data_IF_527627971967
#
_entry.id   IF_527627971967
#
_cell.length_a   1.000
_cell.length_b   1.000
_cell.length_c   1.000
_cell.angle_alpha   90.00
_cell.angle_beta   90.00
_cell.angle_gamma   90.00
#
_symmetry.space_group_name_H-M   'P 1'
#
loop_
_entity.id
_entity.type
_entity.pdbx_description
1 polymer ?
#
# COMPACT_ATOMS: atom_id res chain seq x y z
N UNK A 1 -8.23 -8.46 -5.63
CA UNK A 1 -7.60 -8.15 -4.52
C UNK A 1 -8.54 -7.82 -2.82
N UNK A 2 -8.17 -9.16 -1.84
CA UNK A 2 -9.10 -8.69 -0.55
C UNK A 2 -8.12 -8.07 0.38
N UNK A 3 -8.39 -7.48 1.44
CA UNK A 3 -7.58 -6.38 1.96
C UNK A 3 -7.85 -7.52 3.64
N UNK A 4 -6.64 -7.78 4.63
CA UNK A 4 -6.85 -7.80 5.66
C UNK A 4 -6.37 -6.73 6.71
N UNK A 5 -7.48 -6.43 7.43
CA UNK A 5 -7.11 -5.34 8.56
C UNK A 5 -6.14 -6.29 9.42
N UNK A 6 -4.87 -5.90 10.34
CA UNK A 6 -4.31 -6.31 11.44
C UNK A 6 -3.63 -4.76 12.15
N UNK A 7 -4.28 -5.63 13.81
CA UNK A 7 -4.44 -4.81 14.67
C UNK A 7 -2.83 -4.81 15.34
N UNK A 8 -1.79 -3.81 15.21
CA UNK A 8 -0.55 -4.32 15.52
C UNK A 8 -0.64 -3.59 17.07
N UNK A 9 -0.72 -4.08 17.88
CA UNK A 9 -0.22 -3.87 19.60
C UNK A 9 1.21 -3.55 19.62
N UNK A 10 1.52 -2.21 19.76
CA UNK A 10 3.14 -2.10 20.49
C UNK A 10 2.75 -1.88 21.82
N UNK A 11 3.21 -3.17 22.68
CA UNK A 11 3.52 -2.97 24.14
C UNK A 11 4.65 -3.31 24.75
N UNK A 12 5.01 -2.32 25.78
CA UNK A 12 6.48 -3.09 26.60
C UNK A 12 6.33 -2.96 27.87
N UNK A 13 7.21 -3.67 28.42
CA UNK A 13 7.34 -4.46 29.89
C UNK A 13 6.19 -3.62 30.76
N UNK A 14 5.85 -2.22 31.06
CA UNK A 14 4.66 -1.70 31.84
C UNK A 14 3.96 -1.00 31.20
N UNK A 15 3.52 -1.02 29.98
CA UNK A 15 2.50 -0.73 30.33
C UNK A 15 1.77 -0.70 28.47
N UNK A 16 0.52 -0.49 28.46
CA UNK A 16 0.40 -0.40 26.92
C UNK A 16 0.50 0.82 26.00
N UNK A 17 1.11 0.18 25.19
CA UNK A 17 1.33 1.09 23.79
C UNK A 17 0.34 1.39 22.40
N UNK A 18 0.47 2.47 21.75
CA UNK A 18 -0.59 2.73 20.50
C UNK A 18 -1.01 1.44 20.12
N UNK A 19 -1.88 1.23 19.21
CA UNK A 19 -2.58 0.38 18.07
C UNK A 19 -2.44 0.84 17.14
N UNK A 20 -1.56 0.49 15.74
CA UNK A 20 -2.02 0.63 14.78
C UNK A 20 -2.49 -0.36 13.63
N UNK A 21 -3.01 0.25 12.34
CA UNK A 21 -4.02 -0.96 11.39
C UNK A 21 -2.99 -0.62 10.28
N UNK A 22 -2.51 -2.47 10.00
CA UNK A 22 -2.30 -2.00 8.67
C UNK A 22 -3.12 -3.15 7.53
N UNK A 23 -3.50 -1.99 6.51
CA UNK A 23 -4.08 -3.00 5.68
C UNK A 23 -3.23 -3.57 4.66
N UNK A 24 -2.90 -5.04 4.77
CA UNK A 24 -2.54 -5.57 3.60
C UNK A 24 -3.19 -7.05 2.34
N UNK A 25 -2.53 -6.23 1.06
CA UNK A 25 -3.87 -7.04 -0.30
C UNK A 25 -3.49 -8.66 0.26
N UNK A 26 -4.35 -9.09 -0.59
CA UNK A 26 -4.29 -10.30 -0.43
C UNK A 26 -4.65 -11.03 -2.21
N UNK A 27 -3.84 -11.69 -2.43
CA UNK A 27 -4.19 -12.43 -4.13
C UNK A 27 -5.34 -13.46 -4.15
N UNK A 28 -5.67 -14.25 -4.95
CA UNK A 28 -6.84 -15.00 -4.89
C UNK A 28 -6.61 -16.35 -4.48
N UNK A 29 -5.59 -16.82 -4.09
CA UNK A 29 -4.98 -18.05 -3.55
C UNK A 29 -4.84 -17.73 -1.53
N UNK A 30 -4.80 -16.24 -1.09
CA UNK A 30 -4.73 -16.47 -0.07
C UNK A 30 -3.26 -15.80 0.34
N UNK A 31 -2.67 -15.63 -0.59
CA UNK A 31 -1.25 -14.99 -0.65
C UNK A 31 -1.39 -13.42 0.17
N UNK A 32 -0.14 -13.01 1.04
CA UNK A 32 0.09 -11.67 0.90
C UNK A 32 0.99 -11.12 -0.24
N UNK A 33 0.47 -10.06 -0.78
CA UNK A 33 1.07 -9.84 -1.80
C UNK A 33 2.19 -8.74 -1.16
N UNK A 34 3.88 -8.87 -1.74
CA UNK A 34 4.99 -7.93 -0.60
C UNK A 34 4.90 -6.60 -1.86
N UNK A 35 4.60 -6.65 -2.85
CA UNK A 35 5.06 -5.28 -3.69
C UNK A 35 4.08 -4.48 -4.03
N UNK A 36 3.86 -3.90 -4.92
CA UNK A 36 3.00 -2.54 -5.53
C UNK A 36 1.72 -3.16 -6.02
N UNK A 37 0.94 -2.66 -5.65
CA UNK A 37 -0.33 -2.80 -6.30
C UNK A 37 -1.35 -1.68 -7.01
N UNK A 38 -0.77 -1.54 -8.25
CA UNK A 38 -1.61 -0.38 -8.62
C UNK A 38 -2.71 -0.78 -9.78
N UNK A 39 -3.29 -0.26 -9.07
CA UNK A 39 -4.91 0.28 -9.79
C UNK A 39 -5.19 1.53 -10.21
N UNK A 40 -6.15 1.71 -11.51
CA UNK A 40 -6.93 2.99 -11.83
C UNK A 40 -8.43 3.08 -12.31
N UNK A 41 -8.40 1.73 -11.81
CA UNK A 41 -10.62 2.03 -11.83
C UNK A 41 -11.07 1.95 -13.03
N UNK A 42 -11.88 2.33 -13.65
CA UNK A 42 -12.59 2.09 -14.89
C UNK A 42 -13.22 3.24 -15.72
N UNK A 43 -13.12 3.23 -16.86
CA UNK A 43 -13.63 4.83 -17.73
C UNK A 43 -12.94 5.86 -17.97
N UNK A 44 -13.79 7.13 -18.03
CA UNK A 44 -12.57 8.12 -18.42
C UNK A 44 -12.26 9.04 -17.40
N UNK A 45 -12.85 8.63 -15.91
CA UNK A 45 -12.43 9.08 -14.34
C UNK A 45 -10.93 8.28 -13.66
N UNK A 46 -10.93 6.63 -14.26
CA UNK A 46 -10.09 5.68 -14.16
C UNK A 46 -8.23 6.08 -15.37
N UNK A 47 -8.76 6.69 -16.37
CA UNK A 47 -7.76 7.41 -17.09
C UNK A 47 -7.00 8.63 -15.85
N UNK A 48 -6.86 8.90 -14.92
CA UNK A 48 -6.63 10.02 -14.10
C UNK A 48 -6.16 10.04 -12.90
N UNK A 49 -6.94 8.43 -12.71
CA UNK A 49 -6.41 7.97 -11.20
C UNK A 49 -5.40 7.13 -11.12
N UNK A 50 -4.34 7.14 -9.72
CA UNK A 50 -3.51 5.72 -9.67
C UNK A 50 -3.65 5.49 -7.94
N UNK A 51 -4.23 4.40 -7.99
CA UNK A 51 -4.26 3.75 -6.79
C UNK A 51 -3.39 3.26 -6.39
N UNK A 52 -3.12 3.22 -5.32
CA UNK A 52 -1.88 1.99 -4.51
C UNK A 52 -2.41 1.05 -3.83
N UNK A 53 -2.38 0.41 -3.97
CA UNK A 53 -3.82 -1.44 -3.04
C UNK A 53 -2.57 -1.68 -2.11
N UNK A 54 -1.51 -1.60 -2.45
CA UNK A 54 -0.57 -2.42 -1.61
C UNK A 54 0.64 -1.75 -2.26
N UNK A 55 1.44 -1.51 -0.62
CA UNK A 55 2.86 -1.10 -0.84
C UNK A 55 3.94 -1.41 -0.29
N UNK A 56 5.27 -1.96 -0.49
CA UNK A 56 6.14 -3.05 -0.39
C UNK A 56 6.35 -2.59 1.55
N UNK A 57 7.26 -3.42 1.86
CA UNK A 57 7.25 -3.20 3.86
C UNK A 57 8.67 -3.02 4.33
N UNK A 58 8.94 -1.95 4.53
CA UNK A 58 8.85 -0.89 5.65
C UNK A 58 7.90 0.13 5.42
N UNK A 59 7.16 1.01 4.30
CA UNK A 59 6.37 1.76 4.06
C UNK A 59 7.16 3.08 4.76
N UNK A 60 6.96 3.09 6.21
CA UNK A 60 7.11 4.39 6.61
C UNK A 60 8.61 4.77 6.51
N UNK A 61 9.73 3.86 7.01
CA UNK A 61 10.76 4.00 6.89
C UNK A 61 11.44 4.15 5.80
N UNK A 62 10.45 3.70 4.32
CA UNK A 62 11.17 3.42 2.96
C UNK A 62 10.18 4.46 2.35
N UNK A 63 9.71 5.53 3.02
CA UNK A 63 8.48 6.37 2.36
C UNK A 63 9.25 7.11 1.39
N UNK A 64 10.47 7.70 1.27
CA UNK A 64 10.99 8.08 -0.46
C UNK A 64 11.32 7.65 -0.91
N UNK A 65 11.86 6.75 -1.06
CA UNK A 65 12.06 5.56 -2.09
C UNK A 65 10.93 4.88 -2.70
N UNK A 66 9.81 5.14 -1.75
CA UNK A 66 8.71 4.23 -2.57
C UNK A 66 8.24 5.44 -3.17
N UNK A 67 8.30 6.55 -3.13
CA UNK A 67 7.50 8.32 -3.59
C UNK A 67 7.95 8.30 -5.10
N UNK A 68 9.70 7.43 -4.81
CA UNK A 68 10.36 7.97 -5.95
C UNK A 68 9.53 7.10 -7.42
N UNK A 69 9.21 5.81 -7.22
CA UNK A 69 8.84 4.78 -7.50
C UNK A 69 7.44 4.96 -7.80
N UNK A 70 6.45 5.73 -7.47
CA UNK A 70 5.51 5.84 -7.38
C UNK A 70 5.19 7.30 -8.52
N UNK A 71 6.58 7.99 -8.79
CA UNK A 71 6.29 9.18 -9.77
C UNK A 71 7.25 8.79 -11.02
N UNK A 72 8.22 7.66 -10.86
CA UNK A 72 7.84 7.13 -12.36
C UNK A 72 6.93 6.25 -12.41
N UNK A 73 6.32 5.59 -12.04
CA UNK A 73 4.73 4.77 -12.34
C UNK A 73 3.99 6.48 -12.90
N UNK A 74 3.63 7.11 -12.32
CA UNK A 74 3.03 8.33 -12.98
C UNK A 74 3.04 9.04 -14.10
N UNK A 75 4.57 9.22 -14.46
CA UNK A 75 5.10 9.63 -15.91
C UNK A 75 5.06 8.85 -16.38
N UNK A 76 5.08 7.25 -16.25
CA UNK A 76 4.52 6.47 -17.55
C UNK A 76 3.50 6.38 -18.04
N UNK A 77 2.28 6.20 -16.65
CA UNK A 77 0.68 5.94 -16.93
C UNK A 77 0.34 7.54 -17.64
N UNK A 78 0.97 8.33 -17.42
CA UNK A 78 0.26 9.61 -17.74
C UNK A 78 0.74 10.44 -18.45
N UNK A 79 1.87 9.92 -19.29
CA UNK A 79 2.68 10.56 -20.19
C UNK A 79 3.17 12.55 -19.75
N UNK A 80 3.36 12.50 -18.23
CA UNK A 80 3.67 13.51 -17.90
C UNK A 80 5.00 14.41 -18.12
#
# INVERSE_FOLDING_TARGET
ITFIVTVVNISVVLCRGPSGVRALALDAEGNLVDDFVFDGGKGELGSRILHIRNAPSPAASSSLAIAEMIADELEKRFQL
#
